data_IF_366087806339
#
_entry.id   IF_366087806339
#
_cell.length_a   1.000
_cell.length_b   1.000
_cell.length_c   1.000
_cell.angle_alpha   90.00
_cell.angle_beta   90.00
_cell.angle_gamma   90.00
#
_symmetry.space_group_name_H-M   'P 1'
#
loop_
_entity.id
_entity.type
_entity.pdbx_description
1 polymer ?
#
# COMPACT_ATOMS: atom_id res chain seq x y z
N UNK A 1 -7.57 17.11 -23.14
CA UNK A 1 -7.70 17.21 -21.45
C UNK A 1 -8.31 15.66 -21.19
N UNK A 2 -8.13 14.58 -20.71
CA UNK A 2 -8.74 13.72 -20.53
C UNK A 2 -9.47 13.90 -19.14
N UNK A 3 -11.19 13.77 -18.99
CA UNK A 3 -11.64 14.00 -18.01
C UNK A 3 -11.52 12.47 -16.97
N UNK A 4 -11.46 13.24 -15.69
CA UNK A 4 -10.90 12.18 -14.35
C UNK A 4 -12.51 11.03 -14.54
N UNK A 5 -12.37 10.39 -14.52
CA UNK A 5 -12.94 8.87 -13.84
C UNK A 5 -13.89 9.41 -12.70
N UNK A 6 -14.82 8.53 -12.80
CA UNK A 6 -15.48 8.94 -11.69
C UNK A 6 -15.49 8.46 -10.12
N UNK A 7 -14.25 7.57 -9.89
CA UNK A 7 -13.79 7.07 -8.95
C UNK A 7 -12.59 7.71 -8.75
N UNK A 8 -11.93 8.23 -9.38
CA UNK A 8 -10.78 9.29 -9.17
C UNK A 8 -11.42 10.50 -8.21
N UNK A 9 -12.34 11.20 -8.97
CA UNK A 9 -13.16 12.12 -8.61
C UNK A 9 -13.55 11.78 -6.74
N UNK A 10 -14.25 10.97 -6.82
CA UNK A 10 -14.99 10.23 -5.60
C UNK A 10 -13.57 10.05 -4.49
N UNK A 11 -12.20 9.80 -5.04
CA UNK A 11 -11.19 9.71 -4.23
C UNK A 11 -10.80 11.04 -3.64
N UNK A 12 -10.63 11.96 -4.77
CA UNK A 12 -10.42 13.35 -4.36
C UNK A 12 -11.37 14.53 -3.75
N UNK A 13 -12.69 13.91 -3.45
CA UNK A 13 -13.40 14.55 -2.95
C UNK A 13 -13.44 13.79 -1.43
N UNK A 14 -13.26 12.65 -1.03
CA UNK A 14 -12.71 12.25 0.23
C UNK A 14 -11.32 13.15 0.74
N UNK A 15 -10.18 13.22 -0.04
CA UNK A 15 -9.31 14.24 0.15
C UNK A 15 -9.66 15.45 0.71
N UNK A 16 -10.17 16.01 0.35
CA UNK A 16 -10.84 17.11 0.60
C UNK A 16 -11.82 17.54 1.71
N UNK A 17 -12.65 16.72 1.43
CA UNK A 17 -13.22 16.45 2.82
C UNK A 17 -12.64 16.18 4.07
N UNK A 18 -11.61 15.98 4.21
CA UNK A 18 -10.18 15.42 5.62
C UNK A 18 -10.87 14.05 5.97
N UNK A 19 -11.47 12.79 5.12
CA UNK A 19 -12.32 11.94 5.55
C UNK A 19 -10.64 10.99 5.55
N UNK A 20 -9.88 11.11 4.91
CA UNK A 20 -8.78 10.64 4.95
C UNK A 20 -7.49 11.04 5.75
N UNK A 21 -7.05 9.73 6.68
CA UNK A 21 -5.74 10.66 8.05
C UNK A 21 -4.86 11.18 6.94
N UNK A 22 -4.42 12.33 7.36
CA UNK A 22 -2.96 13.04 6.95
C UNK A 22 -1.85 12.48 7.47
N UNK A 23 -1.04 12.02 6.91
CA UNK A 23 0.56 11.44 7.35
C UNK A 23 1.38 12.18 6.78
N UNK A 24 2.22 12.69 7.58
CA UNK A 24 3.52 13.19 7.55
C UNK A 24 4.98 11.80 7.57
N UNK A 25 5.54 12.08 6.63
CA UNK A 25 6.19 10.64 5.77
C UNK A 25 7.57 11.53 6.01
N UNK A 26 8.83 11.14 6.91
CA UNK A 26 10.26 11.88 6.91
C UNK A 26 10.92 11.09 5.50
N UNK A 27 11.31 12.06 4.42
CA UNK A 27 11.98 11.01 3.74
C UNK A 27 13.17 11.64 3.23
N UNK A 28 14.59 11.30 2.53
CA UNK A 28 15.66 11.63 2.14
C UNK A 28 15.68 12.34 0.94
N UNK A 29 16.36 13.64 1.05
CA UNK A 29 15.87 14.70 -0.36
C UNK A 29 16.37 13.50 -1.82
N UNK A 30 16.92 12.59 -1.98
CA UNK A 30 17.07 11.98 -3.06
C UNK A 30 16.06 11.22 -3.13
N UNK A 31 14.88 10.65 -2.32
CA UNK A 31 13.86 9.73 -2.41
C UNK A 31 12.71 10.88 -2.93
N UNK A 32 12.84 11.78 -2.37
CA UNK A 32 11.52 13.64 -2.63
C UNK A 32 12.10 13.82 -4.02
N UNK A 33 13.10 13.74 -4.82
CA UNK A 33 13.63 13.80 -6.37
C UNK A 33 12.97 13.10 -6.54
N UNK A 34 13.19 11.54 -6.73
CA UNK A 34 13.12 10.87 -7.64
C UNK A 34 11.11 10.43 -7.47
N UNK A 35 10.38 10.85 -6.42
CA UNK A 35 9.04 10.95 -6.34
C UNK A 35 8.71 12.44 -6.96
N UNK A 36 9.06 13.18 -7.12
CA UNK A 36 8.97 14.37 -8.24
C UNK A 36 9.28 14.23 -9.61
N UNK A 37 10.72 14.04 -9.89
CA UNK A 37 10.42 13.53 -11.30
C UNK A 37 9.34 12.34 -11.85
N UNK A 38 9.36 11.16 -10.67
CA UNK A 38 7.94 10.68 -11.12
C UNK A 38 6.53 10.80 -11.60
N UNK A 39 6.56 12.13 -10.81
CA UNK A 39 5.30 12.89 -10.83
C UNK A 39 5.00 13.88 -12.14
N UNK A 40 6.26 14.22 -12.49
CA UNK A 40 6.44 14.97 -13.67
C UNK A 40 6.25 14.00 -15.32
N UNK A 41 6.70 13.09 -15.31
CA UNK A 41 6.72 11.83 -15.94
C UNK A 41 5.34 11.24 -16.55
N UNK A 42 4.52 10.74 -15.20
CA UNK A 42 3.24 10.44 -15.23
C UNK A 42 1.70 11.47 -15.32
N UNK A 43 2.44 12.70 -15.00
CA UNK A 43 1.32 13.64 -14.95
C UNK A 43 0.84 13.49 -13.94
N UNK A 44 1.04 13.28 -12.72
CA UNK A 44 0.39 12.70 -11.76
C UNK A 44 0.85 13.49 -10.23
N UNK A 45 0.05 13.68 -9.35
CA UNK A 45 0.45 14.56 -8.16
C UNK A 45 1.59 13.40 -6.97
N UNK A 46 1.95 14.06 -6.33
CA UNK A 46 3.14 13.18 -5.97
C UNK A 46 2.46 12.31 -4.79
N UNK A 47 1.01 12.65 -4.36
CA UNK A 47 0.26 11.79 -3.45
C UNK A 47 0.13 10.09 -4.16
N UNK A 48 -0.57 10.61 -5.69
CA UNK A 48 -0.84 9.08 -6.17
C UNK A 48 0.64 8.63 -6.63
N UNK A 49 1.75 9.28 -6.72
CA UNK A 49 2.72 8.37 -6.57
C UNK A 49 3.33 7.63 -5.55
N UNK A 50 3.28 8.13 -4.13
CA UNK A 50 3.36 8.07 -2.88
C UNK A 50 2.59 6.67 -2.91
N UNK A 51 1.04 7.09 -3.14
CA UNK A 51 0.01 5.60 -2.67
C UNK A 51 0.48 4.23 -3.44
N UNK A 52 0.99 4.52 -4.89
CA UNK A 52 1.30 3.54 -5.41
C UNK A 52 2.34 2.64 -5.37
N UNK A 53 2.87 3.33 -4.68
CA UNK A 53 5.08 2.96 -4.20
C UNK A 53 4.44 2.18 -2.37
N UNK A 54 3.47 2.64 -2.37
CA UNK A 54 3.07 2.41 -0.32
C UNK A 54 2.01 0.62 -1.07
N UNK A 55 1.58 1.12 -1.79
CA UNK A 55 0.70 -0.34 -2.46
C UNK A 55 1.26 -1.64 -3.04
N UNK A 56 2.57 -1.08 -4.16
CA UNK A 56 3.26 -1.71 -4.16
C UNK A 56 3.73 -2.49 -2.71
N UNK A 57 5.42 -1.63 -2.48
CA UNK A 57 5.41 -2.69 -0.82
C UNK A 57 4.67 -3.40 -0.70
N UNK A 58 3.69 -2.84 0.08
CA UNK A 58 2.74 -3.31 0.85
C UNK A 58 2.36 -5.10 0.15
N UNK A 59 2.26 -4.83 -1.19
CA UNK A 59 1.84 -6.37 -1.97
C UNK A 59 2.86 -7.35 -2.21
N UNK A 60 4.09 -6.46 -2.07
CA UNK A 60 5.39 -7.31 -2.22
C UNK A 60 5.95 -8.01 -0.30
N UNK A 61 5.90 -7.08 0.30
CA UNK A 61 6.09 -7.10 1.83
C UNK A 61 5.05 -8.21 2.49
N UNK A 62 3.73 -8.73 2.24
CA UNK A 62 2.68 -9.52 2.22
C UNK A 62 3.03 -11.07 1.59
N UNK A 63 3.61 -10.75 0.02
CA UNK A 63 4.02 -12.21 -0.35
C UNK A 63 5.38 -13.01 -0.12
N UNK A 64 6.15 -11.74 0.73
CA UNK A 64 6.83 -12.21 1.59
C UNK A 64 6.69 -12.86 2.97
N UNK A 65 6.12 -12.27 3.36
CA UNK A 65 5.43 -13.06 5.21
C UNK A 65 4.66 -14.22 4.93
N UNK A 66 3.89 -14.01 4.17
CA UNK A 66 3.05 -15.68 3.19
C UNK A 66 3.93 -16.35 3.60
N UNK A 67 5.39 -16.45 2.35
CA UNK A 67 5.94 -17.43 2.07
C UNK A 67 7.10 -17.78 3.45
N UNK A 68 7.36 -17.10 3.92
CA UNK A 68 8.14 -17.33 4.96
C UNK A 68 7.48 -17.74 6.36
N UNK A 69 6.21 -17.63 5.94
CA UNK A 69 5.08 -18.05 7.35
C UNK A 69 4.48 -19.62 7.10
N UNK A 70 4.95 -19.79 5.17
CA UNK A 70 4.23 -21.39 4.83
C UNK A 70 5.57 -22.01 5.12
N UNK A 71 6.72 -21.49 5.00
CA UNK A 71 7.75 -22.46 5.41
C UNK A 71 8.32 -22.71 6.81
N UNK A 72 7.36 -22.05 7.62
CA UNK A 72 7.81 -21.68 9.34
C UNK A 72 6.48 -22.81 9.74
N UNK A 73 5.04 -23.05 9.20
CA UNK A 73 4.19 -23.94 9.03
C UNK A 73 4.77 -25.35 8.73
N UNK A 74 5.52 -25.48 7.80
CA UNK A 74 5.95 -27.10 7.45
C UNK A 74 6.99 -27.12 8.93
N UNK A 75 7.71 -26.50 9.14
CA UNK A 75 8.36 -26.61 10.59
C UNK A 75 7.66 -27.09 11.72
N UNK A 76 6.31 -26.37 11.88
CA UNK A 76 5.95 -26.47 13.32
C UNK A 76 4.41 -26.07 12.93
N UNK A 77 3.96 -27.51 12.48
CA UNK A 77 1.96 -27.67 11.62
C UNK A 77 1.20 -27.08 13.16
N UNK A 78 1.29 -27.11 14.19
CA UNK A 78 0.41 -26.50 15.31
C UNK A 78 0.37 -25.16 16.16
N UNK A 79 1.65 -24.54 15.16
CA UNK A 79 1.95 -23.58 16.14
C UNK A 79 0.56 -22.06 15.62
N UNK A 80 -0.37 -22.22 16.98
CA UNK A 80 -1.83 -21.50 16.70
C UNK A 80 -1.40 -19.67 16.88
N UNK A 81 -0.27 -19.62 17.50
CA UNK A 81 0.28 -18.23 17.30
C UNK A 81 0.41 -17.77 15.56
N UNK A 82 1.54 -18.15 15.08
CA UNK A 82 1.71 -18.51 13.54
C UNK A 82 -0.08 -18.74 12.76
N UNK A 83 -0.85 -19.14 13.11
CA UNK A 83 -2.01 -19.29 12.02
C UNK A 83 -2.94 -17.92 12.73
N UNK A 84 -2.69 -17.37 14.05
CA UNK A 84 -3.51 -15.87 14.07
C UNK A 84 -2.42 -15.15 13.67
N UNK A 85 -1.50 -15.10 13.37
CA UNK A 85 -0.84 -13.79 12.53
C UNK A 85 -1.19 -14.04 11.12
N UNK A 86 -1.33 -15.48 10.60
CA UNK A 86 -1.52 -15.62 9.14
C UNK A 86 -3.09 -15.20 8.56
N UNK A 87 -3.81 -15.24 10.10
CA UNK A 87 -5.56 -14.49 10.07
C UNK A 87 -5.23 -13.18 9.92
N UNK A 88 -4.68 -12.54 10.50
CA UNK A 88 -4.61 -11.08 10.94
C UNK A 88 -3.72 -10.21 9.36
N UNK A 89 -2.99 -11.46 8.96
CA UNK A 89 -2.43 -10.62 7.58
C UNK A 89 -3.58 -10.90 6.42
N UNK A 90 -4.28 -12.14 5.94
CA UNK A 90 -5.15 -12.10 5.17
C UNK A 90 -6.45 -10.85 5.37
N UNK A 91 -6.70 -10.79 6.35
CA UNK A 91 -7.79 -9.82 6.74
C UNK A 91 -7.43 -8.63 6.53
N UNK A 92 -6.12 -7.71 6.79
CA UNK A 92 -5.68 -6.90 6.33
C UNK A 92 -5.47 -6.87 4.83
N UNK A 93 -4.63 -8.01 3.98
CA UNK A 93 -5.20 -7.60 2.60
C UNK A 93 -6.19 -7.39 1.86
N UNK A 94 -7.15 -8.27 2.83
CA UNK A 94 -8.17 -7.80 2.17
C UNK A 94 -9.18 -6.53 2.17
N UNK A 95 -8.85 -6.21 3.32
CA UNK A 95 -9.59 -4.78 3.96
C UNK A 95 -8.83 -3.72 3.03
N UNK A 96 -7.87 -4.24 2.13
CA UNK A 96 -7.10 -2.55 1.59
C UNK A 96 -7.22 -3.35 0.15
N UNK A 97 -7.79 -4.30 -0.28
CA UNK A 97 -8.41 -5.15 -1.75
C UNK A 97 -6.68 -4.93 -2.24
N UNK A 98 -5.50 -5.45 -1.78
CA UNK A 98 -4.24 -6.06 -2.10
C UNK A 98 -4.37 -7.13 -2.61
N UNK A 99 -4.67 -6.97 -4.25
CA UNK A 99 -4.62 -8.27 -5.44
C UNK A 99 -2.92 -8.35 -5.30
#
# INVERSE_FOLDING_TARGET
MSELSEEEKKFFEKIEAKEIKKISLNLNKETISKIDELAKIFRITRTLVMESIICIGLKHYLKIIESANKKLKAKCPDNEKLDLMLGNIRKFRDKWSIK
#
